data_IF_271119321461
#
_entry.id   IF_271119321461
#
_cell.length_a   1.000
_cell.length_b   1.000
_cell.length_c   1.000
_cell.angle_alpha   90.00
_cell.angle_beta   90.00
_cell.angle_gamma   90.00
#
_symmetry.space_group_name_H-M   'P 1'
#
loop_
_entity.id
_entity.type
_entity.pdbx_description
1 polymer ?
#
# COMPACT_ATOMS: atom_id res chain seq x y z
N UNK A 1 17.39 3.73 14.05
CA UNK A 1 18.06 4.49 14.42
C UNK A 1 16.56 5.54 13.89
N UNK A 2 16.20 6.44 14.62
CA UNK A 2 14.70 7.07 14.15
C UNK A 2 13.67 6.15 14.22
N UNK A 3 13.27 5.84 15.45
CA UNK A 3 11.81 5.49 16.40
C UNK A 3 10.55 6.15 15.49
N UNK A 4 9.90 5.46 15.17
CA UNK A 4 8.51 6.07 14.56
C UNK A 4 7.30 6.07 15.19
N UNK A 5 7.11 7.15 15.87
CA UNK A 5 6.07 7.72 16.84
C UNK A 5 4.56 7.42 16.05
N UNK A 6 4.39 8.41 15.13
CA UNK A 6 3.02 7.56 14.52
C UNK A 6 3.20 7.79 13.00
N UNK A 7 2.03 6.97 12.36
CA UNK A 7 1.59 7.10 10.79
C UNK A 7 0.43 7.43 10.50
N UNK A 8 0.21 9.01 9.79
CA UNK A 8 -1.06 8.75 8.78
C UNK A 8 -1.13 8.86 7.41
N UNK A 9 -1.89 7.81 6.86
CA UNK A 9 -1.81 6.92 5.59
C UNK A 9 -2.78 7.11 5.41
N UNK A 10 -3.01 7.07 3.66
CA UNK A 10 -3.74 7.39 2.89
C UNK A 10 -3.60 6.54 1.97
N UNK A 11 -4.48 5.31 1.39
CA UNK A 11 -4.34 4.44 0.32
C UNK A 11 -5.33 5.00 -0.60
N UNK A 12 -4.66 4.31 -1.51
CA UNK A 12 -5.44 4.74 -3.20
C UNK A 12 -5.11 2.96 -4.14
N UNK A 13 -5.96 1.83 -3.51
CA UNK A 13 -5.86 0.80 -3.61
C UNK A 13 -6.74 0.72 -4.78
N UNK A 14 -6.02 -0.05 -5.80
CA UNK A 14 -6.29 -0.82 -6.72
C UNK A 14 -7.70 -2.09 -7.00
N UNK A 15 -8.21 -1.92 -7.75
CA UNK A 15 -9.25 -2.97 -8.45
C UNK A 15 -8.98 -4.16 -8.54
N UNK A 16 -7.44 -4.65 -8.62
CA UNK A 16 -7.24 -5.98 -8.90
C UNK A 16 -7.28 -6.63 -7.33
N UNK A 17 -6.94 -6.21 -6.53
CA UNK A 17 -7.35 -6.17 -5.08
C UNK A 17 -8.60 -7.26 -4.91
N UNK A 18 -9.94 -7.25 -5.62
CA UNK A 18 -10.87 -7.41 -5.44
C UNK A 18 -11.03 -8.89 -6.58
N UNK A 19 -10.10 -9.01 -7.50
CA UNK A 19 -9.62 -10.35 -8.33
C UNK A 19 -10.19 -9.88 -9.71
N UNK A 20 -10.46 -10.62 -10.87
CA UNK A 20 -10.19 -10.09 -12.42
C UNK A 20 -11.21 -10.00 -12.90
N UNK A 21 -12.05 -10.37 -12.30
CA UNK A 21 -13.69 -9.97 -12.45
C UNK A 21 -13.78 -8.57 -12.27
N UNK A 22 -13.68 -8.25 -11.22
CA UNK A 22 -13.48 -6.88 -10.82
C UNK A 22 -12.96 -6.10 -11.76
N UNK A 23 -11.65 -6.24 -12.11
CA UNK A 23 -10.96 -6.18 -13.26
C UNK A 23 -11.44 -5.83 -15.05
N UNK A 24 -12.09 -6.84 -14.71
CA UNK A 24 -12.95 -6.47 -16.00
C UNK A 24 -14.27 -5.68 -16.28
N UNK A 25 -14.36 -5.66 -14.89
CA UNK A 25 -16.10 -4.47 -14.85
C UNK A 25 -15.31 -2.96 -14.91
N UNK A 26 -14.15 -2.96 -14.11
CA UNK A 26 -13.73 -1.38 -14.46
C UNK A 26 -13.87 -1.30 -15.89
N UNK A 27 -12.81 -1.89 -16.75
CA UNK A 27 -12.73 -1.75 -17.97
C UNK A 27 -13.83 -1.50 -19.08
N UNK A 28 -15.09 -2.51 -18.38
CA UNK A 28 -16.06 -2.42 -19.41
C UNK A 28 -17.10 -1.05 -18.68
N UNK A 29 -17.13 -0.69 -17.90
CA UNK A 29 -17.80 0.06 -16.93
C UNK A 29 -17.36 1.58 -18.14
N UNK A 30 -15.59 1.88 -17.75
CA UNK A 30 -14.93 2.72 -18.39
C UNK A 30 -15.05 3.01 -19.76
N UNK A 31 -15.52 1.98 -20.58
CA UNK A 31 -15.69 1.75 -22.12
C UNK A 31 -17.46 2.57 -22.11
N UNK A 32 -18.40 2.03 -21.08
CA UNK A 32 -18.96 2.48 -21.15
C UNK A 32 -19.71 4.11 -21.26
N UNK A 33 -19.10 4.64 -20.11
CA UNK A 33 -19.22 5.93 -19.15
C UNK A 33 -18.81 6.84 -20.31
N UNK A 34 -17.54 6.58 -21.26
CA UNK A 34 -16.86 7.33 -22.39
C UNK A 34 -17.91 7.39 -23.51
N UNK A 35 -18.83 6.03 -23.88
CA UNK A 35 -19.59 6.18 -25.30
C UNK A 35 -21.00 6.82 -24.49
N UNK A 36 -20.82 7.44 -23.55
CA UNK A 36 -22.17 8.03 -23.17
C UNK A 36 -23.25 6.92 -22.16
N UNK A 37 -23.11 5.60 -22.58
CA UNK A 37 -24.22 4.39 -21.66
C UNK A 37 -23.56 4.82 -20.09
N UNK A 38 -24.63 4.30 -19.66
CA UNK A 38 -24.67 3.88 -17.77
C UNK A 38 -23.69 3.27 -17.71
N UNK A 39 -22.92 3.21 -16.06
CA UNK A 39 -21.82 2.11 -15.85
C UNK A 39 -22.90 1.23 -15.46
N UNK A 40 -23.04 -0.44 -15.48
CA UNK A 40 -23.45 -1.46 -14.85
C UNK A 40 -22.69 -2.20 -14.09
N UNK A 41 -22.83 -1.50 -12.51
CA UNK A 41 -22.21 -2.47 -11.55
C UNK A 41 -22.30 -3.94 -11.29
N UNK A 42 -22.07 -4.55 -10.95
CA UNK A 42 -21.79 -6.17 -10.97
C UNK A 42 -21.31 -6.94 -9.73
N UNK A 43 -19.47 -6.82 -9.65
CA UNK A 43 -18.78 -6.96 -8.87
C UNK A 43 -19.03 -5.95 -7.53
N UNK A 44 -18.87 -4.94 -7.53
CA UNK A 44 -19.09 -3.77 -6.57
C UNK A 44 -20.61 -3.45 -7.10
N UNK A 45 -21.07 -2.79 -5.52
CA UNK A 45 -22.09 -2.04 -5.29
C UNK A 45 -22.36 -0.92 -5.81
N UNK A 46 -21.51 0.02 -6.27
CA UNK A 46 -21.38 1.08 -7.15
C UNK A 46 -20.69 1.29 -8.49
N UNK A 47 -20.82 2.19 -9.03
CA UNK A 47 -19.86 2.33 -10.06
C UNK A 47 -18.60 2.08 -9.96
N UNK A 48 -17.40 2.15 -10.78
CA UNK A 48 -15.75 2.07 -10.42
C UNK A 48 -15.37 2.98 -11.26
N UNK A 49 -15.72 2.88 -12.29
CA UNK A 49 -15.26 4.10 -13.20
C UNK A 49 -15.49 5.39 -13.45
N UNK A 50 -14.12 5.96 -13.18
CA UNK A 50 -14.18 7.66 -12.64
C UNK A 50 -14.49 7.97 -11.34
N UNK A 51 -14.51 7.01 -10.19
CA UNK A 51 -15.09 7.31 -8.89
C UNK A 51 -13.90 6.67 -8.22
N UNK A 52 -14.19 7.63 -6.86
CA UNK A 52 -13.56 6.99 -5.86
C UNK A 52 -14.77 6.57 -4.44
N UNK A 53 -14.01 5.57 -3.71
CA UNK A 53 -14.93 4.88 -2.65
C UNK A 53 -14.24 4.29 -1.64
N UNK A 54 -15.07 4.82 -0.20
CA UNK A 54 -14.18 3.52 0.56
C UNK A 54 -14.27 2.25 0.45
N UNK A 55 -13.01 1.83 0.80
CA UNK A 55 -12.76 0.03 0.96
C UNK A 55 -14.46 -0.36 1.43
N UNK A 56 -14.73 -1.36 0.34
CA UNK A 56 -15.74 -2.05 0.28
C UNK A 56 -15.92 -3.33 1.42
N UNK A 57 -14.92 -3.62 2.35
CA UNK A 57 -15.17 -3.62 3.54
C UNK A 57 -16.14 -3.44 4.39
N UNK A 58 -16.61 -4.36 5.49
CA UNK A 58 -17.51 -4.34 6.72
C UNK A 58 -16.77 -2.94 7.47
N UNK A 59 -18.11 -1.98 7.49
CA UNK A 59 -17.84 -1.01 8.66
C UNK A 59 -18.15 -1.46 9.97
N UNK A 60 -16.95 -1.24 10.73
CA UNK A 60 -17.24 -1.54 12.64
C UNK A 60 -18.29 -0.38 13.07
N UNK A 61 -18.11 -0.36 14.29
CA UNK A 61 -18.50 0.65 15.09
C UNK A 61 -18.41 2.18 15.15
N UNK A 62 -17.10 1.84 15.20
CA UNK A 62 -16.05 2.90 15.50
C UNK A 62 -15.84 3.85 14.18
N UNK A 63 -16.97 3.25 13.18
CA UNK A 63 -16.51 4.01 11.93
C UNK A 63 -15.28 3.53 10.77
N UNK A 64 -14.47 2.89 11.46
CA UNK A 64 -12.98 2.30 10.25
C UNK A 64 -13.85 1.18 9.64
N UNK A 65 -13.40 0.41 8.40
CA UNK A 65 -13.44 -0.27 7.78
C UNK A 65 -12.31 -1.71 8.13
N UNK A 66 -13.25 -2.61 7.58
CA UNK A 66 -11.70 -3.69 8.25
C UNK A 66 -10.46 -3.71 7.85
N UNK A 67 -10.42 -3.21 6.16
CA UNK A 67 -9.18 -2.86 6.18
C UNK A 67 -8.29 -1.97 6.40
N UNK A 68 -9.08 -0.69 7.27
CA UNK A 68 -8.28 0.03 7.98
C UNK A 68 -7.28 -0.69 9.34
N UNK A 69 -8.73 -0.96 9.63
CA UNK A 69 -8.54 -1.65 11.42
C UNK A 69 -7.40 -3.09 11.21
N UNK A 70 -7.20 -3.88 10.01
CA UNK A 70 -6.48 -4.61 9.33
C UNK A 70 -4.93 -4.11 9.59
N UNK A 71 -4.73 -3.27 8.72
CA UNK A 71 -3.22 -2.08 8.62
C UNK A 71 -2.78 -1.85 10.00
N UNK A 72 -3.98 -1.45 10.99
CA UNK A 72 -3.42 -0.85 12.23
C UNK A 72 -2.73 -2.36 12.92
N UNK A 73 -3.74 -3.56 12.96
CA UNK A 73 -3.40 -4.84 13.80
C UNK A 73 -2.14 -5.25 13.14
N UNK A 74 -1.89 -5.28 11.84
CA UNK A 74 -0.92 -5.90 11.46
C UNK A 74 0.44 -5.17 11.66
N UNK A 75 0.66 -3.18 11.16
CA UNK A 75 1.54 -2.70 11.64
C UNK A 75 2.26 -3.02 12.15
N UNK A 76 1.68 -3.24 13.97
CA UNK A 76 2.00 -3.47 15.13
C UNK A 76 2.30 -5.00 15.75
N UNK A 77 1.71 -5.92 14.63
CA UNK A 77 2.61 -6.98 15.01
C UNK A 77 4.20 -7.25 14.37
N UNK A 78 3.64 -6.63 13.06
CA UNK A 78 4.91 -6.77 12.22
C UNK A 78 6.21 -6.03 12.71
N UNK A 79 5.93 -4.56 13.67
CA UNK A 79 6.45 -4.10 13.92
C UNK A 79 7.19 -4.82 15.45
N UNK A 80 6.66 -5.31 16.19
CA UNK A 80 6.41 -5.73 17.22
C UNK A 80 6.25 -4.97 18.39
N UNK A 81 5.68 -3.38 18.05
CA UNK A 81 5.51 -2.87 18.80
C UNK A 81 3.84 -2.19 18.48
N UNK A 82 3.62 -2.51 19.85
CA UNK A 82 1.88 -1.82 20.73
C UNK A 82 1.50 -0.40 20.38
N UNK A 83 2.74 0.42 20.62
CA UNK A 83 2.77 1.51 20.98
C UNK A 83 2.83 2.52 19.83
N UNK A 84 3.10 2.18 18.57
CA UNK A 84 2.81 2.81 17.23
C UNK A 84 1.23 2.80 17.10
N UNK A 85 1.58 4.43 16.73
CA UNK A 85 0.10 4.85 16.47
C UNK A 85 0.15 5.14 14.92
N UNK A 86 -0.86 4.51 14.58
CA UNK A 86 -1.74 4.64 13.24
C UNK A 86 -2.97 4.70 12.50
N UNK A 87 -2.96 5.81 11.95
CA UNK A 87 -4.52 5.98 11.31
C UNK A 87 -4.82 5.92 10.03
N UNK A 88 -4.94 4.97 9.55
CA UNK A 88 -5.12 4.62 8.13
C UNK A 88 -6.69 5.35 7.30
N UNK A 89 -6.03 5.71 6.28
CA UNK A 89 -8.04 5.74 5.61
C UNK A 89 -7.85 5.21 4.09
N UNK A 90 -8.84 3.83 3.80
CA UNK A 90 -8.79 3.41 2.74
C UNK A 90 -9.43 3.33 1.56
N UNK A 91 -9.07 3.95 0.28
CA UNK A 91 -9.92 4.16 -0.99
C UNK A 91 -9.47 3.40 -1.81
N UNK A 92 -10.70 3.00 -2.39
CA UNK A 92 -10.53 2.04 -3.77
C UNK A 92 -10.39 3.60 -4.82
N UNK A 93 -9.58 2.94 -5.87
CA UNK A 93 -9.54 4.37 -7.04
C UNK A 93 -9.74 3.39 -8.26
N UNK A 94 -9.79 4.08 -9.53
CA UNK A 94 -10.22 3.31 -10.75
C UNK A 94 -8.56 2.94 -11.56
N UNK A 95 -8.03 1.87 -10.83
CA UNK A 95 -6.70 2.18 -11.72
C UNK A 95 -6.58 0.34 -11.01
N UNK A 96 -6.33 -0.44 -12.36
CA UNK A 96 -6.40 -1.68 -12.67
C UNK A 96 -5.45 -2.27 -11.42
N UNK A 97 -4.01 -2.11 -11.23
CA UNK A 97 -3.08 -2.68 -10.52
C UNK A 97 -2.21 -2.03 -10.11
N UNK A 98 -1.61 -2.01 -8.60
CA UNK A 98 -0.54 -1.50 -7.82
C UNK A 98 -1.36 -0.83 -6.65
N UNK A 99 -1.06 -0.52 -5.68
CA UNK A 99 -1.72 0.37 -4.58
C UNK A 99 -0.75 1.31 -4.48
N UNK A 100 -1.25 2.68 -3.97
CA UNK A 100 -0.71 3.70 -3.60
C UNK A 100 -0.96 3.94 -2.70
N UNK A 101 0.36 4.96 -1.42
CA UNK A 101 -0.24 5.55 -0.47
C UNK A 101 0.48 6.78 -0.15
N UNK A 102 -0.05 7.55 0.17
CA UNK A 102 0.78 9.02 0.98
C UNK A 102 0.93 8.73 2.15
N UNK A 103 2.17 8.93 2.83
CA UNK A 103 2.63 8.32 4.07
C UNK A 103 2.86 9.77 4.81
N UNK A 104 2.52 10.61 6.06
CA UNK A 104 2.85 11.23 6.72
C UNK A 104 3.64 10.38 8.41
N UNK A 105 5.04 10.68 8.27
CA UNK A 105 5.26 9.60 9.36
C UNK A 105 6.19 10.57 9.74
N UNK A 106 6.14 10.32 11.63
CA UNK A 106 6.40 11.56 12.68
C UNK A 106 7.18 10.81 13.65
N UNK A 107 8.37 10.90 13.76
CA UNK A 107 9.41 10.26 14.53
C UNK A 107 9.53 10.32 16.14
N UNK A 108 10.54 10.16 16.96
CA UNK A 108 10.50 10.39 17.90
C UNK A 108 11.27 11.56 18.52
N UNK A 109 12.53 11.34 17.24
CA UNK A 109 13.60 12.44 17.12
C UNK A 109 13.24 12.98 16.37
N UNK A 110 13.74 14.46 15.75
CA UNK A 110 14.19 15.16 14.71
C UNK A 110 15.18 14.07 13.16
N UNK A 111 14.45 14.19 12.23
CA UNK A 111 15.06 13.23 10.99
C UNK A 111 14.95 14.12 10.29
N UNK A 112 16.13 14.24 8.82
CA UNK A 112 15.79 15.13 7.61
C UNK A 112 15.02 14.35 6.48
N UNK A 113 14.29 14.25 5.50
CA UNK A 113 14.51 13.95 4.40
C UNK A 113 15.07 13.19 3.83
N UNK A 114 16.45 14.19 3.98
CA UNK A 114 17.82 13.93 3.01
C UNK A 114 17.96 12.28 3.84
N UNK A 115 18.21 12.15 5.05
CA UNK A 115 18.56 11.01 5.94
C UNK A 115 17.24 9.88 5.56
N UNK A 116 16.29 9.82 5.25
CA UNK A 116 15.18 8.82 5.13
C UNK A 116 15.47 8.48 3.91
N UNK A 117 16.00 9.43 2.67
CA UNK A 117 16.12 9.07 1.34
C UNK A 117 17.23 7.98 1.19
N UNK A 118 17.96 8.16 2.00
CA UNK A 118 19.37 7.42 2.23
C UNK A 118 19.29 6.26 2.52
N UNK A 119 18.42 6.31 4.06
CA UNK A 119 17.53 4.57 4.72
C UNK A 119 17.22 3.94 3.42
N UNK A 120 15.65 4.34 2.65
CA UNK A 120 14.94 3.82 1.59
C UNK A 120 16.03 3.55 0.39
N UNK A 121 17.36 3.79 0.18
CA UNK A 121 17.65 3.64 -1.08
C UNK A 121 18.75 2.45 -0.43
N UNK A 122 19.02 1.93 0.59
CA UNK A 122 19.99 1.01 1.13
C UNK A 122 18.44 -0.07 1.66
N UNK A 123 17.66 -0.24 1.33
CA UNK A 123 16.40 -0.88 1.82
C UNK A 123 16.48 -1.92 0.64
N UNK A 124 16.20 -3.23 0.78
CA UNK A 124 15.87 -4.57 0.10
C UNK A 124 14.23 -4.12 -0.39
N UNK A 125 14.32 -4.39 -1.74
CA UNK A 125 12.68 -4.71 -1.75
C UNK A 125 12.12 -3.22 -2.40
N UNK A 126 13.32 -2.01 -2.40
CA UNK A 126 12.74 -0.39 -2.45
C UNK A 126 13.35 0.27 -3.82
N UNK A 127 12.73 0.61 -4.48
CA UNK A 127 13.40 1.65 -5.77
C UNK A 127 13.41 2.96 -5.70
N UNK A 128 13.77 3.67 -5.37
CA UNK A 128 13.58 5.19 -5.51
C UNK A 128 13.44 5.44 -6.54
N UNK A 129 11.45 6.42 -6.58
CA UNK A 129 11.99 7.18 -7.96
C UNK A 129 11.35 8.86 -7.27
N UNK A 130 12.32 9.82 -7.07
CA UNK A 130 12.06 10.96 -6.58
C UNK A 130 12.61 11.84 -7.65
N UNK A 131 12.35 12.27 -8.29
CA UNK A 131 12.96 12.82 -9.49
C UNK A 131 11.87 14.61 -9.24
N UNK A 132 12.53 15.43 -8.50
CA UNK A 132 12.26 17.02 -8.59
C UNK A 132 12.02 17.56 -9.57
N UNK A 133 13.26 17.61 -10.30
CA UNK A 133 13.01 18.53 -11.57
C UNK A 133 12.61 18.16 -12.59
N UNK A 134 12.78 17.24 -12.80
CA UNK A 134 11.95 16.38 -14.10
C UNK A 134 10.43 16.27 -13.36
N UNK A 135 9.78 16.54 -12.16
CA UNK A 135 8.64 16.04 -11.73
C UNK A 135 8.23 14.50 -11.99
N UNK A 136 8.63 13.54 -11.49
CA UNK A 136 8.77 12.10 -11.69
C UNK A 136 8.92 11.64 -10.65
N UNK A 137 7.67 11.19 -10.33
CA UNK A 137 7.69 9.94 -8.82
C UNK A 137 7.08 8.76 -9.08
N UNK A 138 6.76 7.97 -7.62
CA UNK A 138 6.09 6.82 -8.38
C UNK A 138 4.60 6.57 -9.21
N UNK A 139 4.32 5.96 -9.81
CA UNK A 139 3.27 5.73 -10.56
C UNK A 139 2.52 4.01 -10.71
N UNK A 140 1.47 4.03 -10.28
CA UNK A 140 0.72 2.23 -10.44
C UNK A 140 1.42 2.30 -12.21
N UNK A 141 1.17 2.70 -12.89
CA UNK A 141 1.78 2.03 -14.09
C UNK A 141 2.98 1.67 -14.22
N UNK A 142 3.95 2.24 -13.07
CA UNK A 142 5.13 1.72 -13.25
C UNK A 142 5.88 0.52 -12.41
N UNK A 143 4.85 0.75 -11.16
CA UNK A 143 4.55 -0.11 -10.38
C UNK A 143 4.22 -1.79 -10.68
N UNK A 144 3.56 -1.82 -11.48
CA UNK A 144 2.90 -2.49 -11.80
C UNK A 144 3.75 -3.50 -12.64
N UNK A 145 3.54 -5.06 -12.09
CA UNK A 145 4.18 -6.34 -12.34
C UNK A 145 6.03 -6.05 -11.80
N UNK A 146 6.09 -4.98 -11.32
CA UNK A 146 7.82 -4.86 -10.48
C UNK A 146 7.31 -5.56 -9.18
N UNK A 147 8.91 -5.66 -8.87
CA UNK A 147 8.52 -6.65 -7.95
C UNK A 147 9.10 -5.89 -6.26
N UNK A 148 9.71 -4.62 -6.61
CA UNK A 148 10.21 -3.86 -5.97
C UNK A 148 9.01 -2.48 -5.55
N UNK A 149 8.80 -1.98 -4.45
CA UNK A 149 8.06 -1.07 -3.99
C UNK A 149 8.64 0.45 -4.65
N UNK A 150 8.51 1.15 -5.08
CA UNK A 150 8.82 2.52 -6.01
C UNK A 150 8.44 3.44 -5.04
N UNK A 151 9.13 4.06 -4.50
CA UNK A 151 9.03 5.39 -3.64
C UNK A 151 9.87 6.72 -3.73
N UNK A 152 9.21 7.67 -3.59
CA UNK A 152 9.36 8.93 -3.39
C UNK A 152 8.78 10.10 -2.77
N UNK A 153 8.46 11.25 -3.47
CA UNK A 153 8.05 12.65 -3.01
C UNK A 153 8.44 12.42 -1.52
N UNK A 154 9.77 12.38 -1.29
CA UNK A 154 9.88 12.45 0.32
C UNK A 154 10.28 13.70 0.49
N UNK A 155 9.95 14.66 1.18
CA UNK A 155 9.80 15.66 2.04
C UNK A 155 9.69 15.67 3.30
N UNK A 156 10.54 16.83 4.52
CA UNK A 156 10.10 17.36 5.62
C UNK A 156 8.89 17.97 5.50
N UNK A 157 7.41 17.51 6.02
CA UNK A 157 6.06 17.90 7.05
C UNK A 157 6.67 19.07 7.37
N UNK A 158 6.02 20.51 6.63
CA UNK A 158 6.03 22.23 6.90
C UNK A 158 5.56 22.08 7.77
N UNK A 159 4.51 21.48 8.37
CA UNK A 159 3.51 21.03 9.48
C UNK A 159 4.10 21.41 10.43
N UNK A 160 5.21 20.26 10.79
CA UNK A 160 6.36 20.05 12.37
C UNK A 160 7.66 21.05 11.92
N UNK A 161 7.65 22.13 12.82
CA UNK A 161 8.88 22.84 12.81
C UNK A 161 9.74 22.16 13.71
N UNK A 162 9.45 21.36 14.34
CA UNK A 162 10.34 20.40 15.13
C UNK A 162 11.63 19.64 14.76
N UNK A 163 10.71 19.37 13.19
CA UNK A 163 11.95 18.46 12.07
C UNK A 163 11.73 17.36 12.80
N UNK A 164 10.73 16.40 12.97
CA UNK A 164 9.60 15.15 13.36
C UNK A 164 9.27 14.32 12.41
N UNK A 165 8.30 15.27 11.41
CA UNK A 165 7.70 14.72 10.35
C UNK A 165 8.14 14.69 9.31
N UNK A 166 7.79 13.69 8.07
CA UNK A 166 8.57 13.33 7.07
C UNK A 166 6.67 12.66 6.19
N UNK A 167 7.18 13.29 4.92
CA UNK A 167 6.22 13.10 4.28
C UNK A 167 6.65 12.36 2.66
N UNK A 168 6.42 11.01 2.27
CA UNK A 168 6.10 10.15 1.02
C UNK A 168 5.17 9.94 0.72
N UNK A 169 5.57 9.65 -0.67
CA UNK A 169 4.34 8.53 -1.39
C UNK A 169 5.04 7.25 -1.76
N UNK A 170 4.01 6.69 -2.15
CA UNK A 170 4.91 4.90 -2.93
C UNK A 170 4.15 4.37 -3.21
N UNK A 171 4.08 3.39 -4.41
CA UNK A 171 3.30 2.59 -4.68
C UNK A 171 3.82 1.26 -5.30
N UNK A 172 3.14 0.49 -5.47
CA UNK A 172 3.42 -1.06 -5.43
C UNK A 172 2.61 -2.15 -5.91
N UNK A 173 3.39 -3.17 -6.81
CA UNK A 173 2.34 -4.14 -7.29
C UNK A 173 1.44 -4.93 -6.02
N UNK A 174 0.81 -4.90 -5.10
CA UNK A 174 -0.34 -5.85 -4.30
C UNK A 174 -0.33 -7.31 -4.79
N UNK A 175 -0.71 -7.36 -5.63
CA UNK A 175 -0.67 -8.81 -6.28
C UNK A 175 0.87 -9.82 -6.16
N UNK A 176 2.23 -9.02 -6.09
CA UNK A 176 3.08 -9.61 -6.40
C UNK A 176 3.89 -9.28 -4.95
N UNK A 177 4.24 -8.07 -4.76
CA UNK A 177 5.14 -7.81 -3.21
C UNK A 177 4.14 -7.90 -2.08
N UNK A 178 2.84 -7.48 -2.39
CA UNK A 178 1.88 -7.34 -1.91
C UNK A 178 1.08 -8.72 -1.22
N UNK A 179 1.89 -9.96 -1.81
CA UNK A 179 1.07 -11.10 -2.01
C UNK A 179 1.81 -12.05 -1.82
N UNK A 180 2.46 -12.54 -3.57
CA UNK A 180 3.10 -13.93 -3.95
C UNK A 180 4.50 -13.90 -3.58
N UNK A 181 4.94 -12.50 -3.92
CA UNK A 181 6.50 -12.65 -3.80
C UNK A 181 6.72 -12.59 -2.42
N UNK A 182 6.40 -11.94 -1.58
CA UNK A 182 6.59 -11.92 -0.20
C UNK A 182 6.14 -13.64 0.81
N UNK A 183 5.10 -14.60 0.26
CA UNK A 183 4.81 -15.78 0.21
C UNK A 183 6.77 -16.65 -0.25
N UNK A 184 6.52 -16.04 -1.45
CA UNK A 184 8.09 -16.94 -1.94
C UNK A 184 9.05 -16.68 -1.15
N UNK A 185 9.32 -15.30 -0.47
CA UNK A 185 10.43 -14.48 -0.11
C UNK A 185 10.20 -15.55 1.67
N UNK A 186 9.46 -15.66 2.01
CA UNK A 186 8.84 -16.53 3.79
C UNK A 186 9.39 -17.83 3.44
N UNK A 187 9.12 -18.23 2.23
CA UNK A 187 9.40 -19.78 1.51
C UNK A 187 11.33 -19.78 1.76
N UNK A 188 12.00 -19.00 1.11
CA UNK A 188 13.30 -18.98 0.57
C UNK A 188 13.95 -19.27 1.97
N UNK A 189 13.43 -18.19 2.56
CA UNK A 189 14.12 -17.92 4.11
C UNK A 189 14.09 -19.11 4.99
N UNK A 190 12.69 -19.92 5.15
CA UNK A 190 12.61 -20.92 5.77
C UNK A 190 13.41 -22.17 4.80
N UNK A 191 13.62 -22.32 3.89
CA UNK A 191 14.51 -23.23 3.10
C UNK A 191 16.06 -22.96 3.68
N UNK A 192 16.57 -21.33 3.22
CA UNK A 192 17.94 -21.59 4.02
C UNK A 192 17.87 -21.32 5.68
N UNK A 193 16.75 -21.39 6.21
CA UNK A 193 17.19 -22.01 8.02
C UNK A 193 16.79 -23.16 8.18
N UNK A 194 16.55 -23.60 7.02
CA UNK A 194 16.29 -25.47 7.62
C UNK A 194 14.80 -25.75 8.35
N UNK A 195 14.26 -24.80 8.03
CA UNK A 195 13.27 -24.97 8.78
C UNK A 195 11.73 -25.34 8.00
N UNK A 196 11.96 -26.03 6.97
CA UNK A 196 11.20 -26.48 6.58
C UNK A 196 10.94 -27.87 6.62
N UNK A 197 10.06 -28.38 7.23
CA UNK A 197 9.58 -29.98 7.46
C UNK A 197 8.56 -29.99 6.92
N UNK A 198 8.49 -31.35 6.61
CA UNK A 198 7.29 -31.85 5.99
C UNK A 198 6.33 -32.40 6.82
N UNK A 199 5.24 -31.76 6.84
CA UNK A 199 4.26 -31.85 8.04
C UNK A 199 3.87 -33.56 8.03
N UNK A 200 3.53 -33.96 9.24
CA UNK A 200 3.52 -35.30 9.22
C UNK A 200 1.54 -35.26 8.27
N UNK A 201 1.50 -36.34 7.00
CA UNK A 201 0.24 -36.78 6.46
C UNK A 201 -0.32 -36.78 7.29
N UNK A 202 -1.79 -35.67 7.55
CA UNK A 202 -3.36 -35.96 8.19
C UNK A 202 -3.53 -37.89 7.37
N UNK A 203 -3.26 -38.52 8.64
CA UNK A 203 -3.91 -39.88 8.32
C UNK A 203 -5.15 -39.68 7.97
N UNK A 204 -5.82 -39.98 6.91
CA UNK A 204 -7.10 -40.33 6.28
C UNK A 204 -8.15 -41.04 7.29
#
# INVERSE_FOLDING_TARGET
>A
RHPVRRVVVSTYQAISGAGAKAMAELETQTRDVLSGKPAAPQEFPQQIAFNLFSHNSAIGADGYCEEESKMIRETRKMFHDEGILVTPTCIRVPILRAHSETLNIEFEEPVTAQEVRQILQQAPGITLVDDREGNHFPMPLEASGVDDVLVGRIRQDLSRPDGTGVDLFLSGDQLRKGAALNAMQIAEVLVERGQLHSSPTASA
#
